data_IF_883721277278
#
_entry.id   IF_883721277278
#
_cell.length_a   1.000
_cell.length_b   1.000
_cell.length_c   1.000
_cell.angle_alpha   90.00
_cell.angle_beta   90.00
_cell.angle_gamma   90.00
#
_symmetry.space_group_name_H-M   'P 1'
#
loop_
_entity.id
_entity.type
_entity.pdbx_description
1 polymer ?
#
# COMPACT_ATOMS: atom_id res chain seq x y z
N UNK A 1 2.67 1.52 -11.05
CA UNK A 1 2.99 0.78 -9.82
C UNK A 1 2.31 0.06 -9.15
N UNK A 2 2.87 -1.58 -8.63
CA UNK A 2 2.21 -2.18 -7.93
C UNK A 2 2.25 -1.78 -6.34
N UNK A 3 1.08 -1.84 -5.63
CA UNK A 3 1.35 -1.81 -4.42
C UNK A 3 1.00 -3.47 -3.64
N UNK A 4 1.92 -3.44 -2.54
CA UNK A 4 1.50 -4.74 -2.35
C UNK A 4 1.52 -4.46 -0.68
N UNK A 5 0.65 -5.08 -0.09
CA UNK A 5 0.17 -5.06 1.23
C UNK A 5 0.33 -6.39 1.78
N UNK A 6 1.47 -6.69 2.58
CA UNK A 6 1.87 -7.75 3.37
C UNK A 6 2.36 -6.55 4.76
N UNK A 7 2.39 -7.65 5.78
CA UNK A 7 3.79 -7.54 7.15
C UNK A 7 4.95 -7.65 6.91
N UNK A 8 5.81 -7.14 7.39
CA UNK A 8 7.27 -7.45 7.77
C UNK A 8 7.78 -8.78 7.64
N UNK A 9 8.73 -9.29 7.38
CA UNK A 9 9.32 -9.94 6.85
C UNK A 9 7.87 -11.83 6.48
N UNK A 10 7.22 -11.49 5.75
CA UNK A 10 6.88 -12.36 4.44
C UNK A 10 7.60 -12.53 3.44
N UNK A 11 8.01 -14.11 3.60
CA UNK A 11 8.99 -14.37 2.40
C UNK A 11 8.49 -14.13 1.64
N UNK A 12 7.18 -14.64 0.94
CA UNK A 12 6.77 -14.63 -0.53
C UNK A 12 5.94 -13.48 -0.94
N UNK A 13 5.97 -12.75 -0.21
CA UNK A 13 5.75 -11.06 -0.57
C UNK A 13 7.51 -10.57 -1.06
N UNK A 14 8.50 -10.68 -0.33
CA UNK A 14 9.87 -10.30 -0.81
C UNK A 14 10.03 -11.03 -2.08
N UNK A 15 9.78 -12.07 -2.58
CA UNK A 15 9.72 -13.11 -3.62
C UNK A 15 8.89 -12.48 -5.22
N UNK A 16 7.72 -11.96 -4.45
CA UNK A 16 6.75 -11.34 -5.77
C UNK A 16 7.39 -9.71 -5.67
N UNK A 17 8.35 -9.09 -4.91
CA UNK A 17 9.07 -7.80 -4.93
C UNK A 17 10.01 -8.08 -5.95
N UNK A 18 10.83 -9.27 -5.25
CA UNK A 18 11.73 -9.10 -6.51
C UNK A 18 11.64 -9.37 -7.64
N UNK A 19 10.45 -10.51 -7.86
CA UNK A 19 10.00 -10.94 -9.60
C UNK A 19 9.91 -9.39 -10.49
N UNK A 20 8.94 -8.69 -9.50
CA UNK A 20 8.55 -7.21 -9.97
C UNK A 20 9.30 -6.10 -10.69
N UNK A 21 10.69 -6.10 -8.96
CA UNK A 21 11.88 -5.15 -9.76
C UNK A 21 12.56 -5.62 -10.72
N UNK A 22 12.83 -7.50 -10.84
CA UNK A 22 13.57 -7.91 -11.97
C UNK A 22 12.62 -7.86 -13.35
N UNK A 23 11.45 -7.63 -13.62
CA UNK A 23 10.94 -7.39 -14.73
C UNK A 23 10.40 -5.51 -14.70
N UNK A 24 11.43 -4.90 -13.98
CA UNK A 24 11.72 -3.23 -14.41
C UNK A 24 10.51 -2.56 -13.67
N UNK A 25 9.10 -3.45 -13.13
CA UNK A 25 8.07 -3.06 -12.51
C UNK A 25 8.24 -2.24 -10.81
N UNK A 26 7.73 -0.87 -11.55
CA UNK A 26 7.77 -0.21 -9.93
C UNK A 26 6.65 -0.53 -8.91
N UNK A 27 7.38 -0.93 -7.81
CA UNK A 27 6.60 -1.29 -6.66
C UNK A 27 6.81 -0.61 -5.62
N UNK A 28 5.70 -1.01 -4.51
CA UNK A 28 5.75 -0.41 -2.89
C UNK A 28 5.04 -0.98 -2.40
N UNK A 29 6.05 -1.76 -0.79
CA UNK A 29 5.38 -2.57 0.11
C UNK A 29 4.81 -1.55 0.83
N UNK A 30 3.83 -2.05 1.58
CA UNK A 30 2.93 -0.93 3.05
C UNK A 30 2.57 -2.12 3.43
N UNK A 31 2.77 -2.08 4.60
CA UNK A 31 1.83 -3.13 5.95
C UNK A 31 0.56 -1.94 6.46
N UNK A 32 -0.62 -2.66 6.18
CA UNK A 32 -1.73 -1.97 6.97
C UNK A 32 -1.53 -1.58 8.32
N UNK A 33 -1.46 -2.31 8.92
CA UNK A 33 -0.80 -2.18 10.45
C UNK A 33 0.19 -0.51 10.27
N UNK A 34 0.58 -0.24 9.71
CA UNK A 34 1.36 1.20 10.19
C UNK A 34 0.04 2.22 10.25
N UNK A 35 -0.54 1.83 8.94
CA UNK A 35 -1.31 3.33 9.55
C UNK A 35 -2.18 3.06 10.81
N UNK A 36 -2.46 4.61 11.43
CA UNK A 36 -2.04 5.75 11.21
C UNK A 36 -0.58 6.26 11.16
N UNK A 37 0.09 5.56 12.61
CA UNK A 37 0.96 6.02 13.26
C UNK A 37 2.75 6.24 12.37
N UNK A 38 2.27 5.35 10.85
CA UNK A 38 3.58 5.68 9.71
C UNK A 38 3.29 5.86 9.00
N UNK A 39 2.33 5.84 8.38
CA UNK A 39 1.66 5.99 7.33
C UNK A 39 0.24 7.33 7.03
N UNK A 40 0.66 7.84 6.03
CA UNK A 40 -0.44 8.81 6.10
C UNK A 40 -0.64 8.59 4.40
N UNK A 41 -2.33 8.90 4.51
CA UNK A 41 -2.89 8.66 3.36
C UNK A 41 -4.24 9.84 3.10
N UNK A 42 -3.96 10.42 2.33
CA UNK A 42 -5.51 11.53 1.61
C UNK A 42 -5.74 10.87 0.31
N UNK A 43 -6.67 10.22 0.45
CA UNK A 43 -7.41 9.79 -1.14
C UNK A 43 -8.71 10.24 -1.31
N UNK A 44 -8.87 10.55 -2.94
CA UNK A 44 -10.83 10.19 -3.15
C UNK A 44 -10.40 9.21 -3.89
N UNK A 45 -11.73 8.87 -3.98
CA UNK A 45 -12.62 7.74 -4.97
C UNK A 45 -13.61 8.27 -5.82
N UNK A 46 -13.63 8.67 -7.11
CA UNK A 46 -14.68 9.28 -7.94
C UNK A 46 -14.96 8.27 -9.39
N UNK A 47 -15.80 8.95 -10.24
CA UNK A 47 -15.98 8.48 -11.55
C UNK A 47 -14.61 8.21 -12.30
N UNK A 48 -13.89 9.07 -12.35
CA UNK A 48 -12.23 9.19 -12.56
C UNK A 48 -11.28 7.68 -12.04
N UNK A 49 -11.87 7.21 -10.49
CA UNK A 49 -11.22 6.33 -10.14
C UNK A 49 -10.23 6.96 -8.35
N UNK A 50 -9.06 6.31 -8.43
CA UNK A 50 -8.12 7.00 -7.21
C UNK A 50 -7.63 7.53 -7.67
N UNK A 51 -7.89 8.81 -6.70
CA UNK A 51 -6.81 10.38 -6.76
C UNK A 51 -6.29 10.58 -5.41
N UNK A 52 -4.98 10.87 -5.22
CA UNK A 52 -4.53 11.44 -3.86
C UNK A 52 -3.15 10.55 -3.88
N UNK A 53 -2.55 10.63 -2.01
CA UNK A 53 -1.50 10.28 -2.11
C UNK A 53 -1.22 9.52 -0.90
N UNK A 54 0.02 8.33 -0.94
CA UNK A 54 0.34 7.78 0.10
C UNK A 54 1.92 8.05 0.27
N UNK A 55 1.80 8.34 1.83
CA UNK A 55 3.10 8.51 2.06
C UNK A 55 3.61 7.97 3.20
N UNK A 56 4.90 7.10 2.65
CA UNK A 56 5.15 6.11 3.66
C UNK A 56 6.97 6.09 3.52
N UNK A 57 7.27 5.66 4.72
CA UNK A 57 9.28 5.53 4.75
C UNK A 57 9.81 6.79 3.72
N UNK A 58 9.54 8.14 4.25
CA UNK A 58 9.98 9.54 3.47
C UNK A 58 9.44 9.46 2.26
N UNK A 59 8.70 8.76 1.36
CA UNK A 59 8.82 8.40 0.05
C UNK A 59 6.85 9.18 -0.29
N UNK A 60 6.70 9.53 -0.93
CA UNK A 60 5.37 9.75 -1.46
C UNK A 60 4.86 9.21 -2.34
N UNK A 61 3.50 8.27 -2.69
CA UNK A 61 3.44 7.77 -3.68
C UNK A 61 1.94 8.35 -4.56
N UNK A 62 1.50 8.77 -5.47
CA UNK A 62 0.74 9.42 -6.40
C UNK A 62 0.01 7.71 -6.50
N UNK A 63 -1.37 8.07 -6.20
CA UNK A 63 -2.20 6.92 -5.72
C UNK A 63 -3.19 7.11 -7.57
N UNK A 64 -2.95 7.31 -8.50
CA UNK A 64 -3.26 7.94 -9.73
C UNK A 64 -2.08 6.49 -10.21
N UNK A 65 -0.85 6.53 -10.29
CA UNK A 65 0.60 5.35 -10.51
C UNK A 65 -0.27 4.54 -9.77
N UNK A 66 -0.88 3.95 -9.18
CA UNK A 66 -1.04 2.57 -8.80
C UNK A 66 -2.15 1.49 -9.83
N UNK A 67 -1.34 0.68 -10.47
CA UNK A 67 -2.17 0.16 -11.28
C UNK A 67 -2.94 -1.52 -11.20
N UNK A 68 -2.16 -1.42 -9.72
CA UNK A 68 -2.50 -3.20 -8.81
C UNK A 68 -2.20 -3.05 -7.38
N UNK A 69 -3.19 -4.05 -7.09
CA UNK A 69 -2.55 -4.27 -5.42
C UNK A 69 -2.64 -5.35 -5.49
N UNK A 70 -1.47 -6.39 -4.85
CA UNK A 70 -1.13 -7.33 -4.68
C UNK A 70 -1.53 -7.36 -3.21
N UNK A 71 -2.66 -7.99 -2.18
CA UNK A 71 -3.51 -8.15 -1.12
C UNK A 71 -2.72 -9.55 -0.25
N UNK A 72 -1.65 -9.59 0.45
CA UNK A 72 -1.72 -11.06 0.62
C UNK A 72 -1.78 -11.36 2.29
N UNK A 73 -0.79 -10.72 2.92
CA UNK A 73 -0.95 -11.03 4.41
C UNK A 73 -0.66 -9.91 4.98
N UNK A 74 -1.47 -8.51 4.82
CA UNK A 74 -1.24 -7.22 5.91
C UNK A 74 -1.26 -7.63 7.58
N UNK A 75 -0.70 -6.82 8.31
CA UNK A 75 -1.11 -6.97 9.91
C UNK A 75 -2.52 -6.38 9.91
N UNK A 76 -3.44 -6.77 11.21
CA UNK A 76 -4.30 -5.85 11.65
C UNK A 76 -4.22 -4.34 11.46
N UNK A 77 -5.35 -3.94 10.21
CA UNK A 77 -5.95 -2.59 10.61
C UNK A 77 -6.14 -2.59 11.87
N UNK A 78 -6.20 -1.40 12.19
CA UNK A 78 -6.74 -0.76 13.70
C UNK A 78 -7.83 0.16 13.23
N UNK A 79 -8.98 0.07 13.34
CA UNK A 79 -10.40 0.56 13.15
C UNK A 79 -10.20 0.97 14.76
N UNK A 80 -10.36 2.56 14.64
CA UNK A 80 -10.65 3.65 15.45
C UNK A 80 -12.12 3.20 15.86
N UNK A 81 -12.83 3.42 17.13
CA UNK A 81 -13.82 3.51 17.61
C UNK A 81 -15.15 4.49 16.66
N UNK A 82 -14.10 5.54 16.29
CA UNK A 82 -14.48 6.72 15.71
C UNK A 82 -14.63 6.61 14.30
N UNK A 83 -14.37 5.50 13.82
CA UNK A 83 -15.10 4.99 11.78
C UNK A 83 -15.69 3.53 12.08
N UNK A 84 -16.13 3.27 12.93
CA UNK A 84 -17.13 2.25 13.37
C UNK A 84 -18.89 2.30 12.75
N UNK A 85 -19.29 1.97 11.60
CA UNK A 85 -20.47 2.43 10.70
C UNK A 85 -21.76 2.59 11.75
#
# INVERSE_FOLDING_TARGET
>A
MILVLSQPFDATAALVIDELKRRGVPVVRMDVAWFPAQVTLAATLDGGGWGGRLHLGGRTVDLTAIRAVYYRKPGNHWVSDRLSP
#
